data_IF_933847491420
#
_entry.id   IF_933847491420
#
_cell.length_a   1.000
_cell.length_b   1.000
_cell.length_c   1.000
_cell.angle_alpha   90.00
_cell.angle_beta   90.00
_cell.angle_gamma   90.00
#
_symmetry.space_group_name_H-M   'P 1'
#
loop_
_entity.id
_entity.type
_entity.pdbx_description
1 polymer ?
#
# COMPACT_ATOMS: atom_id res chain seq x y z
N UNK A 1 14.76 16.27 22.77
CA UNK A 1 14.50 16.23 24.02
C UNK A 1 14.18 14.96 23.73
N UNK A 2 14.53 13.97 25.08
CA UNK A 2 14.20 12.26 25.51
C UNK A 2 13.10 12.24 26.75
N UNK A 3 12.45 11.87 26.26
CA UNK A 3 11.32 11.49 28.11
C UNK A 3 11.15 10.02 27.83
N UNK A 4 11.12 9.27 29.38
CA UNK A 4 10.74 7.75 29.40
C UNK A 4 9.29 8.02 29.38
N UNK A 5 8.79 7.10 29.09
CA UNK A 5 7.17 6.54 29.20
C UNK A 5 7.26 4.68 28.85
N UNK A 6 6.04 4.33 29.68
CA UNK A 6 5.44 2.62 30.11
C UNK A 6 7.14 2.24 29.25
N UNK A 7 8.26 2.12 30.23
CA UNK A 7 9.76 1.32 30.02
C UNK A 7 10.46 2.06 28.43
N UNK A 8 9.78 2.62 27.56
CA UNK A 8 10.47 3.17 26.38
C UNK A 8 10.95 4.19 26.39
N UNK A 9 12.36 4.62 26.06
CA UNK A 9 12.73 6.17 25.74
C UNK A 9 11.82 6.42 24.67
N UNK A 10 11.07 7.59 24.01
CA UNK A 10 10.84 8.32 23.46
C UNK A 10 12.05 9.70 23.39
N UNK A 11 12.01 9.46 21.77
CA UNK A 11 12.80 10.75 21.37
C UNK A 11 12.33 11.79 20.43
N UNK A 12 12.40 12.60 20.53
CA UNK A 12 11.94 13.77 19.81
C UNK A 12 12.51 14.67 19.02
N UNK A 13 12.96 14.07 17.73
CA UNK A 13 13.60 14.97 16.71
C UNK A 13 12.70 16.47 16.68
N UNK A 14 13.47 17.42 16.99
CA UNK A 14 13.56 18.77 16.55
C UNK A 14 12.98 18.67 15.39
N UNK A 15 11.33 19.34 15.51
CA UNK A 15 10.97 20.27 13.59
C UNK A 15 12.03 20.96 13.30
N UNK A 16 12.34 20.37 12.00
CA UNK A 16 12.77 20.84 11.05
C UNK A 16 12.20 21.53 9.75
N UNK A 17 12.34 22.79 9.91
CA UNK A 17 11.69 23.25 8.68
C UNK A 17 12.05 23.62 7.50
N UNK A 18 12.66 22.64 7.39
CA UNK A 18 13.13 22.22 5.67
C UNK A 18 12.21 21.04 5.30
N UNK A 19 11.50 21.72 4.40
CA UNK A 19 10.49 20.46 3.58
C UNK A 19 11.83 19.80 2.63
N UNK A 20 11.42 18.49 3.61
CA UNK A 20 12.19 17.25 2.59
C UNK A 20 11.48 17.05 1.39
N UNK A 21 11.20 18.01 0.79
CA UNK A 21 10.57 17.37 -0.38
C UNK A 21 11.33 17.11 -2.13
N UNK A 22 10.90 15.74 -2.22
CA UNK A 22 11.78 15.29 -3.54
C UNK A 22 10.44 15.36 -4.65
N UNK A 23 10.70 15.49 -5.86
CA UNK A 23 9.66 15.40 -6.93
C UNK A 23 9.24 13.49 -6.74
N UNK A 24 8.51 13.05 -6.29
CA UNK A 24 8.10 11.89 -6.41
C UNK A 24 7.20 11.47 -7.69
N UNK A 25 8.23 11.25 -8.59
CA UNK A 25 7.31 10.65 -9.90
C UNK A 25 6.88 9.22 -9.99
N UNK A 26 5.85 9.36 -10.37
CA UNK A 26 5.55 7.68 -10.61
C UNK A 26 5.42 6.84 -11.71
N UNK A 27 7.27 6.79 -12.07
CA UNK A 27 7.33 6.12 -13.34
C UNK A 27 6.68 4.91 -13.95
N UNK A 28 6.13 3.74 -13.19
CA UNK A 28 6.22 2.77 -13.22
C UNK A 28 4.81 2.53 -13.20
N UNK A 29 4.21 1.53 -14.69
CA UNK A 29 2.93 1.24 -14.44
C UNK A 29 3.09 -0.31 -14.21
N UNK A 30 2.17 -0.85 -13.21
CA UNK A 30 2.83 -2.18 -12.04
C UNK A 30 1.20 -2.81 -12.58
N UNK A 31 1.15 -4.05 -12.84
CA UNK A 31 0.09 -5.06 -12.61
C UNK A 31 0.49 -5.71 -11.22
N UNK A 32 -0.49 -5.52 -10.07
CA UNK A 32 -0.05 -6.02 -9.12
C UNK A 32 -1.26 -6.97 -8.80
N UNK A 33 -0.75 -8.09 -7.97
CA UNK A 33 -1.93 -8.79 -7.80
C UNK A 33 -2.04 -9.05 -6.22
N UNK A 34 -3.00 -9.22 -5.09
CA UNK A 34 -3.12 -9.34 -3.85
C UNK A 34 -4.06 -10.81 -2.85
N UNK A 35 -2.73 -11.69 -2.70
CA UNK A 35 -3.43 -13.28 -2.60
C UNK A 35 -3.53 -12.65 -0.42
N UNK A 36 -4.86 -13.83 -0.36
CA UNK A 36 -5.21 -14.29 1.53
C UNK A 36 -5.81 -13.46 1.80
N UNK A 37 -6.69 -12.76 0.98
CA UNK A 37 -7.83 -11.81 1.25
C UNK A 37 -9.08 -12.42 0.82
N UNK A 38 -10.07 -12.93 0.84
CA UNK A 38 -11.60 -13.19 0.66
C UNK A 38 -11.85 -11.38 -0.39
N UNK A 39 -12.56 -11.87 -1.50
CA UNK A 39 -12.85 -10.84 -2.28
C UNK A 39 -13.88 -9.63 -1.71
N UNK A 40 -14.38 -10.84 -0.76
CA UNK A 40 -15.74 -9.47 -0.33
C UNK A 40 -15.18 -9.18 0.85
N UNK A 41 -13.90 -9.10 1.45
CA UNK A 41 -13.08 -8.34 2.65
C UNK A 41 -12.49 -7.09 1.60
N UNK A 42 -12.29 -6.93 0.92
CA UNK A 42 -11.89 -5.73 0.07
C UNK A 42 -12.79 -4.56 -0.45
N UNK A 43 -12.61 -4.07 0.46
CA UNK A 43 -13.49 -2.65 0.29
C UNK A 43 -12.72 -1.56 -0.81
N UNK A 44 -13.26 -0.83 -1.43
CA UNK A 44 -12.61 -0.07 -2.60
C UNK A 44 -11.73 1.08 -1.84
N UNK A 45 -12.36 1.42 -0.80
CA UNK A 45 -10.96 2.15 0.03
C UNK A 45 -9.72 1.17 0.74
N UNK A 46 -9.68 0.41 1.09
CA UNK A 46 -8.73 -0.79 1.56
C UNK A 46 -7.76 -0.46 0.16
N UNK A 47 -8.50 -1.31 -0.67
CA UNK A 47 -7.76 -1.22 -1.82
C UNK A 47 -6.85 -0.14 -2.42
N UNK A 48 -7.31 1.16 -2.62
CA UNK A 48 -6.66 2.39 -2.69
C UNK A 48 -5.64 2.24 -1.48
N UNK A 49 -5.83 1.89 -0.14
CA UNK A 49 -4.44 2.25 0.58
C UNK A 49 -3.68 1.56 0.53
N UNK A 50 -4.02 0.06 -0.23
CA UNK A 50 -2.40 -0.54 0.10
C UNK A 50 -1.25 -0.33 -1.27
N UNK A 51 -1.53 0.19 -2.44
CA UNK A 51 -0.98 1.09 -3.34
C UNK A 51 -0.38 2.20 -3.09
N UNK A 52 -0.76 2.70 -1.98
CA UNK A 52 -0.19 4.22 -1.78
C UNK A 52 0.53 3.77 -0.37
N UNK A 53 0.35 3.00 0.31
CA UNK A 53 1.11 2.75 1.42
C UNK A 53 2.80 2.02 0.09
N UNK A 54 2.39 1.41 -0.77
CA UNK A 54 3.67 0.90 -1.28
C UNK A 54 4.02 2.16 -1.93
N UNK A 55 3.35 3.28 -1.85
CA UNK A 55 3.94 4.45 -2.30
C UNK A 55 3.83 5.01 -3.47
N UNK A 56 2.44 4.12 -4.36
CA UNK A 56 1.98 4.76 -5.44
C UNK A 56 1.01 5.00 -5.49
N UNK A 57 0.15 4.69 -6.66
CA UNK A 57 -1.30 5.39 -6.46
C UNK A 57 -1.71 4.50 -7.49
N UNK A 58 -3.43 3.93 -7.11
CA UNK A 58 -4.43 2.98 -8.06
C UNK A 58 -5.01 3.49 -8.84
N UNK A 59 -4.93 2.77 -10.21
CA UNK A 59 -5.53 2.99 -11.40
C UNK A 59 -6.93 2.30 -11.88
N UNK A 60 -6.83 1.13 -11.50
CA UNK A 60 -8.00 0.41 -11.57
C UNK A 60 -8.23 -0.87 -11.31
N UNK A 61 -9.17 -1.74 -10.44
CA UNK A 61 -8.90 -2.79 -9.61
C UNK A 61 -9.52 -3.77 -11.29
N UNK A 62 -9.00 -4.50 -11.87
CA UNK A 62 -9.34 -5.50 -12.45
C UNK A 62 -10.78 -6.59 -12.30
N UNK A 63 -11.48 -6.76 -13.32
CA UNK A 63 -12.02 -8.37 -12.86
C UNK A 63 -11.25 -9.28 -12.43
N UNK A 64 -12.07 -9.83 -11.29
CA UNK A 64 -11.47 -11.08 -10.74
C UNK A 64 -11.44 -12.05 -11.45
N UNK A 65 -10.23 -12.60 -11.84
CA UNK A 65 -10.41 -13.85 -12.46
C UNK A 65 -10.25 -15.21 -11.41
N UNK A 66 -9.93 -14.81 -10.80
CA UNK A 66 -9.68 -15.53 -9.68
C UNK A 66 -10.24 -15.21 -8.65
N UNK A 67 -11.03 -16.34 -7.33
CA UNK A 67 -11.70 -15.50 -6.21
C UNK A 67 -10.33 -15.72 -5.30
N UNK A 68 -9.54 -16.56 -5.38
CA UNK A 68 -8.34 -16.28 -4.27
C UNK A 68 -7.36 -15.19 -3.99
N UNK A 69 -7.56 -14.09 -5.76
CA UNK A 69 -6.52 -13.00 -5.81
C UNK A 69 -7.54 -12.47 -6.72
N UNK A 70 -6.71 -10.74 -5.77
CA UNK A 70 -7.68 -9.76 -6.33
C UNK A 70 -6.45 -8.87 -7.39
N UNK A 71 -6.68 -8.73 -8.95
CA UNK A 71 -5.64 -7.94 -9.93
C UNK A 71 -6.23 -6.38 -9.54
N UNK A 72 -4.50 -5.32 -9.73
CA UNK A 72 -4.87 -4.22 -9.74
C UNK A 72 -3.97 -3.59 -10.42
N UNK A 73 -4.39 -2.23 -11.65
CA UNK A 73 -2.92 -1.90 -12.07
C UNK A 73 -2.58 -0.28 -11.17
N UNK A 74 -1.70 0.11 -10.54
CA UNK A 74 -1.26 0.76 -10.09
C UNK A 74 -0.16 1.45 -10.69
N UNK A 75 0.28 3.01 -10.28
CA UNK A 75 1.90 3.66 -10.73
C UNK A 75 2.46 3.50 -9.80
N UNK A 76 3.13 3.02 -9.77
CA UNK A 76 4.53 2.78 -8.71
C UNK A 76 5.59 3.96 -8.87
N UNK A 77 6.34 3.92 -7.28
CA UNK A 77 7.80 5.06 -8.09
C UNK A 77 8.82 3.84 -7.84
N UNK A 78 8.51 3.16 -7.62
CA UNK A 78 9.78 2.56 -7.75
C UNK A 78 9.25 0.31 -7.12
N UNK A 79 9.08 -0.59 -8.32
CA UNK A 79 8.41 -1.48 -8.25
C UNK A 79 9.01 -2.50 -6.94
N UNK A 80 10.81 -2.16 -7.42
CA UNK A 80 11.92 -3.18 -6.39
C UNK A 80 11.40 -3.20 -4.96
N UNK A 81 11.01 -1.77 -4.12
CA UNK A 81 10.58 -1.98 -3.18
C UNK A 81 9.15 -2.23 -2.35
N UNK A 82 8.29 -2.66 -3.21
CA UNK A 82 7.17 -3.67 -3.01
C UNK A 82 7.94 -4.83 -2.36
N UNK A 83 7.06 -4.93 -1.38
CA UNK A 83 7.39 -5.91 -0.26
C UNK A 83 6.31 -7.48 -0.92
N UNK A 84 6.93 -8.47 -0.98
CA UNK A 84 6.16 -9.57 -0.83
C UNK A 84 5.04 -9.85 0.09
N UNK A 85 5.20 -9.71 0.91
CA UNK A 85 3.97 -9.31 1.82
C UNK A 85 3.63 -8.33 2.85
N UNK A 86 2.25 -8.07 2.20
CA UNK A 86 2.23 -6.31 2.63
C UNK A 86 1.07 -6.52 3.66
N UNK A 87 0.93 -5.82 4.94
CA UNK A 87 0.11 -5.88 6.05
C UNK A 87 -0.96 -4.79 5.63
N UNK A 88 -2.37 -5.64 5.40
CA UNK A 88 -3.32 -4.57 5.19
C UNK A 88 -4.39 -4.57 6.65
N UNK A 89 -4.36 -3.22 6.83
CA UNK A 89 -5.71 -2.79 7.57
C UNK A 89 -6.99 -2.73 7.42
N UNK A 90 -7.69 -3.91 7.77
CA UNK A 90 -9.02 -3.65 7.57
C UNK A 90 -10.16 -3.67 8.46
N UNK A 91 -10.76 -2.27 8.80
CA UNK A 91 -12.05 -1.90 9.46
C UNK A 91 -12.62 -3.05 10.29
N UNK A 92 -12.64 -3.26 11.29
CA UNK A 92 -13.78 -4.47 11.78
C UNK A 92 -14.90 -3.76 11.30
N UNK A 93 -15.90 -4.99 10.71
CA UNK A 93 -17.44 -4.37 10.60
C UNK A 93 -18.19 -4.39 11.61
N UNK A 94 -18.75 -3.15 11.67
CA UNK A 94 -19.40 -2.29 12.36
C UNK A 94 -20.56 -3.42 12.95
N UNK A 95 -20.66 -4.38 13.89
CA UNK A 95 -21.91 -5.11 14.48
C UNK A 95 -22.17 -3.83 15.50
N UNK A 96 -23.37 -2.83 14.47
CA UNK A 96 -23.71 -1.83 15.16
C UNK A 96 -23.73 -2.14 16.39
N UNK A 97 -23.30 -0.97 17.51
CA UNK A 97 -23.11 -0.47 18.81
C UNK A 97 -24.24 0.21 18.39
N UNK A 98 -25.23 0.22 19.20
CA UNK A 98 -26.82 0.94 19.27
C UNK A 98 -25.77 2.21 19.60
N UNK A 99 -26.25 3.62 18.85
CA UNK A 99 -26.03 4.66 19.90
C UNK A 99 -26.59 4.92 20.96
N UNK A 100 -26.18 5.56 22.48
CA UNK A 100 -26.65 5.55 23.07
C UNK A 100 -27.93 6.48 22.78
N UNK A 101 -29.03 6.09 23.40
CA UNK A 101 -30.30 6.78 23.12
C UNK A 101 -30.99 7.93 23.69
N UNK A 102 -30.08 7.97 25.28
CA UNK A 102 -30.39 8.92 26.39
C UNK A 102 -29.75 9.93 26.65
N UNK A 103 -30.23 11.09 26.64
CA UNK A 103 -29.55 12.50 26.67
C UNK A 103 -28.97 12.61 28.35
N UNK A 104 -29.44 11.84 29.18
CA UNK A 104 -28.63 11.48 30.72
C UNK A 104 -27.27 11.31 30.41
N UNK A 105 -26.95 10.61 29.74
CA UNK A 105 -24.94 10.20 29.48
C UNK A 105 -24.54 11.05 29.11
N UNK A 106 -25.23 11.93 27.88
CA UNK A 106 -24.40 13.46 27.52
C UNK A 106 -24.08 14.36 28.43
N UNK A 107 -24.69 14.32 29.75
CA UNK A 107 -25.06 15.33 30.77
C UNK A 107 -23.87 14.76 31.34
N UNK A 108 -23.97 13.40 31.90
CA UNK A 108 -22.86 13.03 32.40
C UNK A 108 -21.52 12.73 32.25
N UNK A 109 -20.86 12.62 31.08
CA UNK A 109 -19.86 13.12 30.15
C UNK A 109 -19.39 14.52 30.31
N UNK A 110 -20.25 15.62 30.17
CA UNK A 110 -19.82 16.89 30.79
C UNK A 110 -19.21 17.09 31.85
N UNK A 111 -19.15 16.58 32.98
CA UNK A 111 -19.28 17.21 34.32
C UNK A 111 -17.70 16.27 34.57
N UNK A 112 -17.44 15.39 33.94
CA UNK A 112 -16.02 14.55 33.78
C UNK A 112 -14.98 15.41 33.12
N UNK A 113 -15.23 17.40 33.24
CA UNK A 113 -13.84 17.94 32.74
C UNK A 113 -12.78 18.34 33.55
N UNK A 114 -13.14 17.97 34.82
CA UNK A 114 -11.42 17.78 35.92
C UNK A 114 -10.52 16.84 35.03
N UNK A 115 -9.11 16.56 35.24
CA UNK A 115 -8.27 15.86 35.12
C UNK A 115 -8.39 15.56 33.67
N UNK A 116 -8.03 16.35 32.73
CA UNK A 116 -7.53 15.85 31.53
C UNK A 116 -6.21 14.63 31.31
N UNK A 117 -6.86 13.42 31.77
CA UNK A 117 -5.93 12.08 31.51
C UNK A 117 -6.12 11.59 30.08
N UNK A 118 -5.13 11.42 29.62
CA UNK A 118 -5.45 10.49 28.26
C UNK A 118 -6.38 9.86 28.24
N UNK A 119 -7.24 9.56 27.51
CA UNK A 119 -7.95 8.24 27.58
C UNK A 119 -7.41 6.88 27.71
N UNK A 120 -7.60 6.06 27.78
CA UNK A 120 -7.16 4.31 28.11
C UNK A 120 -6.70 4.16 26.38
N UNK A 121 -5.60 3.51 26.20
CA UNK A 121 -5.22 3.07 24.59
C UNK A 121 -6.07 2.44 23.88
N UNK A 122 -6.97 3.12 23.56
CA UNK A 122 -8.28 2.27 22.36
C UNK A 122 -7.60 1.60 21.68
N UNK A 123 -7.76 0.52 22.05
CA UNK A 123 -7.88 -0.65 20.63
C UNK A 123 -8.68 -0.25 19.45
N UNK A 124 -8.12 0.17 18.67
CA UNK A 124 -8.37 0.86 17.04
C UNK A 124 -9.26 -0.84 16.51
N UNK A 125 -10.16 -0.80 16.40
CA UNK A 125 -11.00 -1.92 15.57
C UNK A 125 -10.57 -2.23 14.49
N UNK A 126 -9.77 -2.78 14.06
CA UNK A 126 -9.04 -2.82 13.31
C UNK A 126 -8.16 -4.37 12.32
N UNK A 127 -8.42 -5.08 11.65
CA UNK A 127 -7.60 -6.05 11.54
C UNK A 127 -6.45 -6.11 10.54
N UNK A 128 -5.66 -6.92 11.34
CA UNK A 128 -4.16 -6.95 10.41
C UNK A 128 -4.27 -8.35 9.26
N UNK A 129 -4.55 -8.10 7.99
CA UNK A 129 -4.31 -8.98 7.33
C UNK A 129 -2.74 -9.32 6.27
N UNK A 130 -1.91 -10.75 6.89
CA UNK A 130 -1.54 -9.81 6.19
C UNK A 130 -1.18 -11.50 4.54
N UNK A 131 -1.06 -10.17 3.42
CA UNK A 131 -1.62 -10.34 2.56
C UNK A 131 0.05 -10.92 1.34
N UNK A 132 -0.43 -12.05 0.44
CA UNK A 132 0.79 -12.00 -0.32
C UNK A 132 0.59 -10.79 -1.76
N UNK A 133 1.75 -10.15 -1.95
CA UNK A 133 1.50 -8.83 -2.95
C UNK A 133 2.57 -9.85 -4.25
N UNK A 134 1.93 -9.83 -5.24
CA UNK A 134 2.67 -10.32 -6.26
C UNK A 134 2.66 -9.58 -7.59
N UNK A 135 4.11 -9.42 -7.86
CA UNK A 135 4.46 -8.51 -9.17
C UNK A 135 4.20 -9.10 -10.67
N UNK A 136 2.90 -9.06 -11.53
CA UNK A 136 3.05 -9.45 -12.81
C UNK A 136 3.48 -8.68 -13.40
N UNK A 137 3.48 -7.20 -13.90
CA UNK A 137 3.58 -6.69 -14.74
C UNK A 137 4.08 -5.77 -14.13
N UNK A 138 5.15 -5.06 -15.22
CA UNK A 138 5.78 -3.24 -15.21
C UNK A 138 6.22 -3.48 -16.08
N UNK A 139 5.63 -1.88 -16.62
CA UNK A 139 6.13 -1.00 -17.74
C UNK A 139 6.78 -0.12 -17.22
N UNK A 140 7.84 0.31 -18.07
CA UNK A 140 8.82 1.26 -17.29
C UNK A 140 8.95 2.16 -19.01
N UNK A 141 9.13 3.80 -18.07
CA UNK A 141 9.11 5.04 -19.31
C UNK A 141 10.60 4.98 -19.31
N UNK A 142 11.57 4.01 -19.25
CA UNK A 142 12.70 4.50 -18.87
C UNK A 142 13.26 5.03 -20.28
N UNK A 143 14.56 5.85 -20.37
CA UNK A 143 15.54 6.25 -21.37
C UNK A 143 16.30 5.28 -22.12
N UNK A 144 15.60 4.81 -23.50
CA UNK A 144 16.76 3.63 -23.96
C UNK A 144 18.65 3.76 -23.79
N UNK A 145 18.71 2.98 -22.48
CA UNK A 145 20.15 2.87 -22.84
C UNK A 145 21.24 2.73 -23.64
N UNK A 146 21.03 3.52 -24.78
CA UNK A 146 21.57 2.89 -25.86
C UNK A 146 22.76 4.27 -26.10
N UNK A 147 23.68 4.28 -25.57
CA UNK A 147 24.70 4.92 -25.86
C UNK A 147 25.16 4.93 -27.35
N UNK A 148 25.59 6.11 -28.24
CA UNK A 148 26.01 5.98 -29.46
C UNK A 148 25.25 5.07 -30.48
N UNK A 149 24.79 4.93 -30.42
CA UNK A 149 23.39 4.41 -31.82
C UNK A 149 23.66 5.64 -33.15
N UNK A 150 23.62 5.22 -33.80
CA UNK A 150 23.56 5.99 -35.12
C UNK A 150 22.04 6.64 -35.06
N UNK A 151 21.84 7.90 -36.05
CA UNK A 151 21.01 8.98 -35.86
C UNK A 151 19.78 7.48 -36.41
N UNK A 152 20.15 6.88 -37.38
CA UNK A 152 18.79 5.79 -38.30
C UNK A 152 18.44 4.86 -36.86
N UNK A 153 18.86 4.62 -35.89
CA UNK A 153 18.33 3.23 -34.80
C UNK A 153 17.85 4.46 -33.72
N UNK A 154 17.64 5.31 -33.65
CA UNK A 154 16.96 6.24 -32.45
C UNK A 154 15.77 6.18 -32.94
N UNK A 155 15.01 6.02 -32.03
CA UNK A 155 13.77 6.05 -32.30
C UNK A 155 12.71 7.10 -32.67
N UNK A 156 11.74 7.48 -33.83
CA UNK A 156 11.13 8.56 -33.92
C UNK A 156 10.51 9.25 -32.94
N UNK A 157 10.51 10.65 -33.19
CA UNK A 157 9.73 11.45 -32.18
C UNK A 157 8.09 10.98 -31.88
N UNK A 158 7.93 10.82 -30.59
CA UNK A 158 6.88 10.04 -30.31
C UNK A 158 6.49 8.64 -30.48
N UNK A 159 7.62 8.20 -30.78
CA UNK A 159 7.23 6.53 -31.24
C UNK A 159 7.39 5.83 -29.21
N UNK A 160 6.06 4.77 -28.83
CA UNK A 160 6.51 4.37 -27.72
C UNK A 160 7.74 3.27 -27.40
N UNK A 161 8.41 3.91 -26.45
CA UNK A 161 9.68 3.01 -25.82
C UNK A 161 9.24 2.54 -24.58
N UNK A 162 8.04 2.15 -23.98
CA UNK A 162 7.83 1.38 -23.06
C UNK A 162 7.96 0.52 -23.49
N UNK A 163 8.72 -0.12 -22.13
CA UNK A 163 9.36 -1.82 -21.77
C UNK A 163 8.59 -2.52 -21.29
N UNK A 164 8.00 -3.47 -21.46
CA UNK A 164 6.97 -4.46 -20.67
C UNK A 164 7.59 -5.87 -20.38
N UNK A 165 7.38 -5.93 -18.80
CA UNK A 165 8.06 -6.73 -18.24
C UNK A 165 7.12 -7.96 -17.45
N UNK A 166 7.24 -8.96 -17.62
CA UNK A 166 6.16 -10.22 -16.92
C UNK A 166 6.93 -11.10 -16.23
N UNK A 167 5.92 -11.53 -15.03
CA UNK A 167 6.93 -12.18 -14.00
C UNK A 167 5.56 -13.35 -14.38
N UNK A 168 6.64 -14.54 -14.01
CA UNK A 168 5.79 -15.85 -13.54
C UNK A 168 5.62 -15.59 -11.77
N UNK A 169 4.32 -15.67 -11.59
CA UNK A 169 3.56 -15.71 -10.29
C UNK A 169 2.82 -17.12 -10.32
N UNK A 170 2.97 -17.62 -8.98
CA UNK A 170 2.13 -18.29 -8.62
C UNK A 170 1.54 -18.35 -7.43
N UNK A 171 0.35 -18.90 -7.23
CA UNK A 171 -0.41 -18.41 -5.76
C UNK A 171 -0.38 -19.60 -4.77
N UNK A 172 -0.25 -18.82 -3.84
CA UNK A 172 0.78 -19.16 -2.38
C UNK A 172 2.38 -19.57 -2.17
N UNK A 173 2.26 -19.10 -3.12
CA UNK A 173 4.41 -19.01 -3.27
C UNK A 173 4.79 -17.37 -3.03
N UNK A 174 5.79 -16.93 -3.01
CA UNK A 174 6.71 -15.92 -2.74
C UNK A 174 6.94 -15.93 -4.81
N UNK A 175 6.85 -14.30 -4.86
CA UNK A 175 7.86 -14.84 -6.52
C UNK A 175 9.26 -15.14 -6.70
N UNK A 176 9.68 -15.99 -7.33
CA UNK A 176 10.85 -16.59 -7.14
C UNK A 176 11.00 -17.93 -6.62
N UNK A 177 10.57 -18.65 -6.00
CA UNK A 177 9.93 -19.78 -5.08
C UNK A 177 9.55 -21.04 -6.43
N UNK A 178 10.02 -20.64 -7.71
CA UNK A 178 9.10 -21.63 -8.40
C UNK A 178 10.32 -22.36 -8.76
N UNK A 179 10.72 -23.75 -9.12
CA UNK A 179 11.16 -24.65 -9.41
C UNK A 179 12.12 -23.96 -11.18
N UNK A 180 13.49 -23.72 -10.92
CA UNK A 180 13.95 -23.53 -12.11
C UNK A 180 14.18 -24.28 -12.86
N UNK A 181 13.12 -24.59 -13.78
CA UNK A 181 13.38 -25.70 -15.03
C UNK A 181 14.68 -25.42 -15.64
N UNK A 182 15.43 -26.03 -15.31
CA UNK A 182 16.95 -26.01 -15.94
C UNK A 182 16.22 -27.04 -17.29
N UNK A 183 16.35 -26.62 -18.11
CA UNK A 183 16.76 -27.45 -19.46
C UNK A 183 17.38 -26.00 -20.56
#
# INVERSE_FOLDING_TARGET
MKFKCCRRWIQFTRWSRFIRVGPGALEYRCKLSFEGLPNQSWTTESVKAVPKDLGGELIEILPPTNRRELEVMAWLRDPFYVGKLVKVEIPEPTLFNKQPELMDEYEAMQFDLGDYRPSSPKKKRTLLYPVLCHMKEVIDRGPLLAKDLPAEWLPAEGEDLSRKHIFKTELGKIDGTGESEAV
#
